data_IF_936851922413
#
_entry.id   IF_936851922413
#
_cell.length_a   1.000
_cell.length_b   1.000
_cell.length_c   1.000
_cell.angle_alpha   90.00
_cell.angle_beta   90.00
_cell.angle_gamma   90.00
#
_symmetry.space_group_name_H-M   'P 1'
#
loop_
_entity.id
_entity.type
_entity.pdbx_description
1 polymer ?
#
# COMPACT_ATOMS: atom_id res chain seq x y z
N UNK A 1 -20.91 83.99 -40.35
CA UNK A 1 -19.71 83.49 -41.03
C UNK A 1 -18.63 82.85 -40.58
N UNK A 2 -17.37 81.81 -40.29
CA UNK A 2 -17.45 80.70 -40.89
C UNK A 2 -16.89 79.77 -40.45
N UNK A 3 -16.94 78.20 -39.69
CA UNK A 3 -16.93 77.13 -40.55
C UNK A 3 -15.29 76.73 -40.92
N UNK A 4 -14.51 76.15 -40.86
CA UNK A 4 -14.40 75.08 -41.83
C UNK A 4 -12.65 75.33 -42.80
N UNK A 5 -11.54 74.02 -42.12
CA UNK A 5 -11.30 73.34 -42.43
C UNK A 5 -9.61 74.13 -43.76
N UNK A 6 -8.87 73.35 -43.95
CA UNK A 6 -8.60 71.93 -43.56
C UNK A 6 -6.66 71.96 -44.76
N UNK A 7 -5.92 71.13 -43.57
CA UNK A 7 -4.69 70.49 -44.19
C UNK A 7 -3.76 71.12 -45.31
N UNK A 8 -2.41 70.69 -44.93
CA UNK A 8 -1.51 69.49 -45.56
C UNK A 8 -0.32 69.72 -45.33
N UNK A 9 0.37 68.55 -45.06
CA UNK A 9 1.82 67.97 -45.41
C UNK A 9 2.82 67.59 -43.69
N UNK A 10 2.65 66.51 -43.29
CA UNK A 10 2.86 65.39 -43.83
C UNK A 10 5.00 65.66 -44.46
N UNK A 11 5.11 64.68 -43.71
CA UNK A 11 6.73 63.72 -44.23
C UNK A 11 7.57 63.80 -42.88
N UNK A 12 7.62 62.36 -42.76
CA UNK A 12 9.32 61.64 -42.14
C UNK A 12 9.95 61.80 -40.68
N UNK A 13 8.62 60.83 -40.05
CA UNK A 13 9.72 60.41 -38.22
C UNK A 13 8.40 59.24 -38.31
N UNK A 14 8.65 57.95 -38.69
CA UNK A 14 7.34 57.44 -38.46
C UNK A 14 7.50 55.94 -38.45
N UNK A 15 9.35 55.56 -39.58
CA UNK A 15 9.60 54.26 -39.74
C UNK A 15 10.73 53.29 -39.07
N UNK A 16 10.72 54.00 -37.96
CA UNK A 16 12.39 53.28 -36.84
C UNK A 16 12.05 52.35 -35.80
N UNK A 17 10.83 52.55 -35.30
CA UNK A 17 10.28 51.87 -34.11
C UNK A 17 9.35 51.17 -34.40
N UNK A 18 9.26 49.71 -35.76
CA UNK A 18 8.51 48.93 -35.32
C UNK A 18 8.75 47.56 -36.41
N UNK A 19 10.25 46.66 -35.68
CA UNK A 19 11.03 45.96 -36.20
C UNK A 19 11.89 45.34 -34.87
N UNK A 20 11.23 44.27 -34.90
CA UNK A 20 11.92 43.53 -33.60
C UNK A 20 11.47 43.54 -31.59
N UNK A 21 10.04 42.62 -31.20
CA UNK A 21 9.50 42.33 -30.90
C UNK A 21 8.55 41.08 -31.66
N UNK A 22 9.07 40.68 -32.98
CA UNK A 22 8.36 39.35 -33.05
C UNK A 22 9.13 38.51 -32.06
N UNK A 23 8.69 38.07 -31.15
CA UNK A 23 8.89 36.70 -29.93
C UNK A 23 8.72 35.89 -31.24
N UNK A 24 9.55 35.19 -31.72
CA UNK A 24 8.87 34.05 -32.76
C UNK A 24 8.90 32.87 -31.71
N UNK A 25 8.16 32.18 -31.28
CA UNK A 25 7.44 31.01 -30.66
C UNK A 25 8.10 29.99 -31.72
N UNK A 26 8.69 29.72 -31.49
CA UNK A 26 8.84 28.58 -32.39
C UNK A 26 8.17 27.75 -31.24
N UNK A 27 7.40 26.98 -32.19
CA UNK A 27 6.43 25.67 -31.45
C UNK A 27 7.55 24.55 -30.59
N UNK A 28 7.23 24.90 -29.32
CA UNK A 28 7.88 24.21 -28.39
C UNK A 28 7.58 22.03 -29.23
N UNK A 29 8.78 21.83 -29.30
CA UNK A 29 8.75 20.64 -29.77
C UNK A 29 7.96 19.36 -28.61
N UNK A 30 6.43 18.76 -28.73
CA UNK A 30 6.13 18.43 -27.54
C UNK A 30 7.30 17.44 -26.92
N UNK A 31 7.72 17.47 -25.76
CA UNK A 31 8.35 16.70 -24.97
C UNK A 31 7.65 14.85 -25.34
N UNK A 32 8.75 14.09 -25.51
CA UNK A 32 8.46 12.64 -25.96
C UNK A 32 7.90 12.74 -24.18
N UNK A 33 7.33 11.78 -23.67
CA UNK A 33 6.63 10.67 -22.53
C UNK A 33 8.10 10.84 -21.62
N UNK A 34 9.32 9.99 -22.29
CA UNK A 34 10.41 9.83 -21.65
C UNK A 34 11.57 11.20 -21.07
N UNK A 35 11.22 11.98 -21.91
CA UNK A 35 11.79 13.23 -22.12
C UNK A 35 11.25 14.51 -20.70
N UNK A 36 9.31 14.15 -20.77
CA UNK A 36 8.81 14.84 -19.72
C UNK A 36 8.66 14.07 -18.03
N UNK A 37 9.16 12.75 -18.43
CA UNK A 37 9.49 12.06 -17.31
C UNK A 37 10.26 12.14 -16.81
N UNK A 38 11.93 12.24 -17.01
CA UNK A 38 12.53 12.75 -16.86
C UNK A 38 13.23 14.05 -16.52
N UNK A 39 12.55 14.81 -16.74
CA UNK A 39 12.52 16.40 -16.57
C UNK A 39 11.71 16.77 -15.32
N UNK A 40 10.81 15.79 -14.97
CA UNK A 40 9.71 16.04 -13.63
C UNK A 40 10.53 15.41 -12.80
N UNK A 41 11.07 14.09 -12.96
CA UNK A 41 12.48 13.52 -12.37
C UNK A 41 13.49 14.49 -11.56
N UNK A 42 13.91 14.68 -12.50
CA UNK A 42 15.25 15.51 -12.05
C UNK A 42 15.00 16.92 -11.44
N UNK A 43 13.93 17.78 -11.48
CA UNK A 43 13.02 18.57 -10.57
C UNK A 43 13.03 18.30 -9.55
N UNK A 44 11.88 17.46 -9.61
CA UNK A 44 10.97 16.89 -8.05
C UNK A 44 11.40 15.94 -7.05
N UNK A 45 12.75 14.73 -8.01
CA UNK A 45 13.33 14.06 -6.82
C UNK A 45 14.05 14.51 -5.69
N UNK A 46 14.86 15.41 -5.89
CA UNK A 46 15.64 16.04 -5.08
C UNK A 46 14.98 16.22 -3.93
N UNK A 47 14.20 17.31 -4.03
CA UNK A 47 13.09 17.69 -2.55
C UNK A 47 12.49 16.57 -2.74
N UNK A 48 11.96 15.66 -3.08
CA UNK A 48 11.15 14.41 -2.49
C UNK A 48 11.97 13.44 -1.48
N UNK A 49 13.18 13.70 -1.95
CA UNK A 49 13.80 12.55 -1.24
C UNK A 49 14.12 13.33 0.06
N UNK A 50 14.49 14.61 -0.07
CA UNK A 50 15.09 15.19 1.45
C UNK A 50 13.59 15.68 2.36
N UNK A 51 12.35 15.44 1.59
CA UNK A 51 11.11 15.90 2.31
C UNK A 51 10.75 14.27 2.80
N UNK A 52 10.97 13.10 2.03
CA UNK A 52 10.67 11.31 2.94
C UNK A 52 12.25 11.51 3.94
N UNK A 53 13.12 11.87 3.81
CA UNK A 53 13.75 11.92 4.86
C UNK A 53 13.35 12.44 6.36
N UNK A 54 12.96 13.58 6.07
CA UNK A 54 12.63 14.46 7.36
C UNK A 54 11.15 13.32 7.89
N UNK A 55 10.49 12.60 6.98
CA UNK A 55 9.61 11.78 7.70
C UNK A 55 10.00 10.52 8.43
N UNK A 56 10.75 10.23 8.05
CA UNK A 56 11.37 8.68 7.91
C UNK A 56 12.97 8.55 9.02
N UNK A 57 13.84 9.94 8.54
CA UNK A 57 14.88 9.36 9.32
C UNK A 57 16.10 8.72 8.92
N UNK A 58 15.92 8.07 7.91
CA UNK A 58 16.91 6.61 6.90
C UNK A 58 16.46 7.21 5.75
N UNK A 59 18.01 7.75 5.29
CA UNK A 59 18.75 7.94 3.71
C UNK A 59 18.19 7.06 2.93
N UNK A 60 18.16 5.71 3.25
CA UNK A 60 17.83 4.63 2.06
C UNK A 60 16.78 4.18 1.75
N UNK A 61 16.05 4.49 3.19
CA UNK A 61 14.16 4.59 2.67
C UNK A 61 13.50 5.72 2.10
N UNK A 62 14.09 6.87 2.59
CA UNK A 62 14.26 8.14 1.80
C UNK A 62 14.19 7.92 0.14
N UNK A 63 14.99 7.46 -0.38
CA UNK A 63 15.44 7.21 -1.89
C UNK A 63 14.78 6.22 -2.33
N UNK A 64 14.71 5.02 -1.63
CA UNK A 64 13.56 4.12 -2.09
C UNK A 64 12.11 4.36 -2.41
N UNK A 65 11.72 5.55 -1.16
CA UNK A 65 10.26 5.45 -1.32
C UNK A 65 9.88 6.62 -2.80
N UNK A 66 11.09 7.13 -2.98
CA UNK A 66 11.02 8.75 -4.12
C UNK A 66 10.96 7.73 -4.82
N UNK A 67 12.48 6.54 -5.31
CA UNK A 67 12.11 5.77 -6.80
C UNK A 67 11.33 5.10 -6.91
N UNK A 68 10.59 4.62 -5.48
CA UNK A 68 9.20 3.63 -5.73
C UNK A 68 8.20 4.44 -6.48
N UNK A 69 7.86 5.62 -5.92
CA UNK A 69 7.42 6.39 -6.67
C UNK A 69 6.79 6.74 -7.95
N UNK A 70 7.97 6.82 -8.34
CA UNK A 70 8.32 7.71 -9.50
C UNK A 70 8.61 6.54 -10.61
N UNK A 71 8.75 4.88 -10.18
CA UNK A 71 8.33 3.84 -10.89
C UNK A 71 7.03 4.00 -11.58
N UNK A 72 6.07 3.81 -10.03
CA UNK A 72 4.75 3.75 -9.99
C UNK A 72 4.06 4.86 -11.45
N UNK A 73 4.49 6.04 -11.18
CA UNK A 73 4.55 7.02 -12.40
C UNK A 73 4.68 6.86 -13.23
N UNK A 74 5.90 6.17 -13.94
CA UNK A 74 5.95 5.63 -14.77
C UNK A 74 5.24 4.45 -15.78
N UNK A 75 4.72 3.92 -14.93
CA UNK A 75 4.02 2.69 -15.19
C UNK A 75 2.44 3.00 -15.34
N UNK A 76 1.89 4.22 -14.60
CA UNK A 76 0.78 4.91 -14.88
C UNK A 76 1.00 6.21 -15.87
N UNK A 77 2.34 6.52 -16.41
CA UNK A 77 2.43 7.49 -17.04
C UNK A 77 1.63 8.43 -17.91
N UNK A 78 0.50 7.76 -18.80
CA UNK A 78 -0.37 8.37 -19.48
C UNK A 78 -1.20 9.06 -18.38
N UNK A 79 -1.71 8.57 -17.60
CA UNK A 79 -2.33 8.88 -16.45
C UNK A 79 -1.99 10.29 -15.50
N UNK A 80 -0.70 10.02 -15.41
CA UNK A 80 0.05 10.78 -14.60
C UNK A 80 1.06 12.23 -15.54
N UNK A 81 1.27 12.05 -16.70
CA UNK A 81 1.21 12.79 -17.54
C UNK A 81 -0.22 14.10 -17.70
N UNK A 82 -1.48 13.80 -17.87
CA UNK A 82 -2.36 14.69 -18.00
C UNK A 82 -2.86 15.28 -16.42
N UNK A 83 -2.45 15.20 -15.22
CA UNK A 83 -2.57 15.17 -13.92
C UNK A 83 -2.62 16.65 -13.87
N UNK A 84 -2.83 17.53 -13.45
CA UNK A 84 -2.99 19.49 -12.95
C UNK A 84 -1.37 19.70 -12.22
N UNK A 85 -1.21 18.32 -11.53
CA UNK A 85 -0.13 18.44 -10.47
C UNK A 85 0.75 16.96 -10.41
N UNK A 86 1.67 16.78 -11.41
CA UNK A 86 2.16 15.03 -11.38
C UNK A 86 3.25 15.35 -10.27
N UNK A 87 3.81 16.68 -9.44
CA UNK A 87 4.87 16.62 -8.67
C UNK A 87 3.81 16.56 -7.46
N UNK A 88 2.86 16.62 -6.90
CA UNK A 88 1.84 15.82 -5.69
C UNK A 88 1.04 14.63 -5.74
N UNK A 89 1.21 14.15 -7.18
CA UNK A 89 0.65 13.02 -6.98
C UNK A 89 1.99 12.12 -6.57
N UNK A 90 2.96 11.84 -6.90
CA UNK A 90 4.42 11.70 -6.86
C UNK A 90 4.57 11.83 -5.25
N UNK A 91 4.45 12.90 -4.81
CA UNK A 91 4.75 13.52 -3.44
C UNK A 91 3.58 12.65 -2.62
N UNK A 92 2.37 12.35 -2.93
CA UNK A 92 1.94 11.37 -2.11
C UNK A 92 1.92 9.86 -2.23
N UNK A 93 2.53 9.52 -3.31
CA UNK A 93 3.12 8.12 -3.44
C UNK A 93 4.23 7.75 -3.06
N UNK A 94 5.01 8.87 -2.59
CA UNK A 94 6.53 8.72 -2.19
C UNK A 94 6.52 8.54 -0.47
N UNK A 95 5.07 9.81 0.25
CA UNK A 95 4.68 9.45 1.57
C UNK A 95 3.93 8.50 2.23
N UNK A 96 3.33 8.00 1.64
CA UNK A 96 2.30 6.83 1.62
C UNK A 96 3.26 5.81 1.55
N UNK A 97 4.34 5.64 1.03
CA UNK A 97 5.73 4.44 0.98
C UNK A 97 6.22 4.72 2.20
N UNK A 98 6.92 5.80 2.20
CA UNK A 98 7.74 6.07 3.25
C UNK A 98 7.57 6.12 4.60
N UNK A 99 5.75 6.26 5.13
CA UNK A 99 5.15 6.07 6.37
C UNK A 99 4.70 4.22 6.41
N UNK A 100 4.98 3.79 5.75
CA UNK A 100 3.96 2.19 5.52
C UNK A 100 4.58 1.74 6.96
N UNK A 101 3.50 1.48 7.78
CA UNK A 101 4.02 0.44 8.67
C UNK A 101 4.77 -0.57 8.41
N UNK A 102 4.83 -1.27 7.55
CA UNK A 102 5.33 -2.65 7.02
C UNK A 102 6.84 -2.32 7.13
N UNK A 103 7.56 -1.16 6.79
CA UNK A 103 9.05 -0.85 6.94
C UNK A 103 9.63 -1.53 8.09
N UNK A 104 9.13 -1.47 9.35
CA UNK A 104 9.48 -2.14 10.65
C UNK A 104 9.58 -3.49 10.36
N UNK A 105 9.35 -4.32 9.48
CA UNK A 105 9.38 -5.93 9.46
C UNK A 105 10.21 -6.32 8.43
N UNK A 106 10.68 -4.93 7.96
CA UNK A 106 12.31 -5.38 6.93
C UNK A 106 13.70 -5.47 7.62
N UNK A 107 13.71 -6.17 7.34
CA UNK A 107 15.52 -6.57 7.90
C UNK A 107 16.58 -5.52 7.79
N UNK A 108 16.41 -4.85 6.66
CA UNK A 108 17.26 -4.30 5.77
C UNK A 108 17.05 -2.94 6.69
N UNK A 109 15.83 -2.40 7.08
CA UNK A 109 15.69 -1.29 7.88
C UNK A 109 15.98 -1.40 9.26
N UNK A 110 16.40 -2.49 10.13
CA UNK A 110 16.10 -2.53 11.29
C UNK A 110 17.53 -1.61 12.20
N UNK A 111 18.29 -1.69 11.56
CA UNK A 111 19.34 -0.83 11.82
C UNK A 111 19.46 1.00 11.83
N UNK A 112 19.12 1.64 12.60
CA UNK A 112 19.61 2.97 12.38
C UNK A 112 20.56 3.53 11.56
N UNK A 113 20.15 4.71 10.29
CA UNK A 113 21.13 5.58 10.00
C UNK A 113 22.32 6.23 11.08
N UNK A 114 23.61 6.36 10.54
CA UNK A 114 23.97 7.10 11.43
C UNK A 114 23.37 8.72 11.32
N UNK A 115 23.57 9.11 12.70
CA UNK A 115 22.88 10.41 13.52
C UNK A 115 23.44 11.63 12.75
N UNK A 116 22.54 12.11 12.48
CA UNK A 116 22.50 13.82 11.86
C UNK A 116 23.89 14.42 12.58
N UNK A 117 24.39 15.09 12.33
CA UNK A 117 26.01 15.77 12.66
C UNK A 117 25.66 17.01 13.46
N UNK A 118 24.98 18.00 13.13
CA UNK A 118 24.72 19.27 13.89
C UNK A 118 23.68 18.45 14.85
N UNK A 119 24.15 19.04 16.07
CA UNK A 119 23.32 18.81 16.81
C UNK A 119 21.82 19.41 17.67
N UNK A 120 21.82 20.59 17.00
CA UNK A 120 20.39 21.30 17.13
C UNK A 120 19.58 20.24 15.57
N UNK A 121 19.86 20.17 14.78
CA UNK A 121 19.59 19.54 13.54
C UNK A 121 19.05 17.93 14.14
N UNK A 122 19.99 16.91 14.98
CA UNK A 122 19.63 16.03 15.39
C UNK A 122 18.97 16.19 16.74
N UNK A 123 18.49 17.25 17.07
CA UNK A 123 17.23 17.17 18.33
C UNK A 123 15.90 17.04 17.41
N UNK A 124 15.59 18.28 16.26
CA UNK A 124 14.59 18.55 16.03
C UNK A 124 14.26 17.05 14.80
N UNK A 125 15.63 16.47 14.13
CA UNK A 125 15.10 15.14 13.65
C UNK A 125 14.23 14.22 15.03
N UNK A 126 15.13 14.25 16.24
CA UNK A 126 14.94 12.97 17.16
C UNK A 126 12.94 13.75 17.61
N UNK A 127 12.75 14.74 17.32
CA UNK A 127 11.34 15.62 18.01
C UNK A 127 10.70 15.22 16.84
N UNK A 128 10.58 14.86 15.44
CA UNK A 128 9.85 14.86 14.40
C UNK A 128 9.60 13.56 14.59
N UNK A 129 10.77 12.61 14.56
CA UNK A 129 10.56 11.19 14.52
C UNK A 129 9.62 10.66 15.44
N UNK A 130 9.37 11.13 17.18
CA UNK A 130 8.14 10.70 17.85
C UNK A 130 6.63 11.18 17.86
N UNK A 131 6.89 12.32 16.65
CA UNK A 131 5.51 12.57 16.20
C UNK A 131 4.78 11.53 15.92
N UNK A 132 3.22 10.94 15.65
CA UNK A 132 2.52 10.12 14.97
C UNK A 132 3.02 10.64 13.59
N UNK A 133 2.77 9.56 13.00
CA UNK A 133 3.10 9.30 11.76
C UNK A 133 2.10 10.33 10.82
N UNK A 134 1.12 10.46 11.10
CA UNK A 134 -0.30 11.13 10.16
C UNK A 134 0.02 12.91 10.65
N UNK A 135 0.53 13.10 12.16
CA UNK A 135 1.28 14.54 12.80
C UNK A 135 1.85 15.20 11.84
N UNK A 136 3.44 14.31 11.92
CA UNK A 136 4.83 14.42 11.17
C UNK A 136 4.41 14.75 9.66
N UNK A 137 3.09 13.93 8.90
CA UNK A 137 2.86 14.24 7.75
C UNK A 137 2.09 15.46 7.08
N UNK A 138 1.54 16.07 7.84
CA UNK A 138 0.83 17.00 8.10
C UNK A 138 1.63 18.61 8.49
N UNK A 139 2.44 18.24 9.18
CA UNK A 139 3.49 19.27 9.63
C UNK A 139 4.46 19.61 8.69
N UNK A 140 5.04 18.55 7.70
CA UNK A 140 6.09 18.67 6.97
C UNK A 140 5.29 19.46 5.30
N UNK A 141 4.06 18.77 5.67
CA UNK A 141 3.26 19.23 4.25
C UNK A 141 2.87 20.84 4.11
N UNK A 142 2.40 21.30 5.75
CA UNK A 142 2.13 22.78 5.80
C UNK A 142 3.33 23.88 5.89
N UNK A 143 4.22 23.19 7.18
CA UNK A 143 5.29 24.09 7.10
C UNK A 143 6.57 23.44 6.56
N UNK A 144 6.82 22.68 5.81
CA UNK A 144 8.09 22.40 5.18
C UNK A 144 7.73 22.44 3.59
N UNK A 145 6.42 21.99 3.04
CA UNK A 145 6.28 22.49 1.82
C UNK A 145 5.53 23.46 1.50
N UNK A 146 4.92 24.18 2.68
CA UNK A 146 4.41 25.56 2.04
C UNK A 146 3.13 25.25 1.59
N UNK A 147 2.10 24.34 1.66
CA UNK A 147 0.63 23.76 0.74
C UNK A 147 -0.08 24.17 2.28
N UNK A 148 -1.55 24.82 1.56
CA UNK A 148 -2.20 25.52 1.94
C UNK A 148 -2.74 24.41 3.48
N UNK A 149 -3.90 24.72 4.13
CA UNK A 149 -4.76 23.83 5.19
C UNK A 149 -5.19 22.98 4.13
N UNK A 150 -6.32 23.43 3.03
CA UNK A 150 -7.42 22.32 2.41
C UNK A 150 -6.52 21.79 1.49
N UNK A 151 -5.37 21.97 1.02
CA UNK A 151 -4.32 21.22 0.20
C UNK A 151 -3.89 20.10 0.96
N UNK A 152 -3.06 20.59 1.63
CA UNK A 152 -2.44 19.57 3.29
C UNK A 152 -3.78 18.52 3.50
N UNK A 153 -5.15 18.92 3.48
CA UNK A 153 -6.26 18.32 3.54
C UNK A 153 -6.85 17.03 2.90
N UNK A 154 -6.36 17.44 1.64
CA UNK A 154 -6.48 16.94 0.44
C UNK A 154 -5.51 15.84 0.46
N UNK A 155 -4.61 15.87 -0.27
CA UNK A 155 -3.52 15.11 0.01
C UNK A 155 -3.28 14.19 1.06
N UNK A 156 -3.72 14.27 2.37
CA UNK A 156 -3.81 13.62 3.24
C UNK A 156 -4.76 12.74 3.94
N UNK A 157 -5.78 12.83 2.78
CA UNK A 157 -7.02 12.39 2.66
C UNK A 157 -7.99 12.46 4.09
N UNK A 158 -7.80 13.73 4.55
CA UNK A 158 -8.70 14.04 5.78
C UNK A 158 -9.32 15.39 5.66
N UNK A 159 -10.30 15.53 6.44
CA UNK A 159 -11.04 16.94 6.53
C UNK A 159 -10.07 17.99 7.26
N UNK A 160 -10.43 19.05 6.60
CA UNK A 160 -9.72 20.43 6.90
C UNK A 160 -9.43 20.77 8.68
N UNK A 161 -10.55 20.44 9.43
CA UNK A 161 -10.71 20.31 10.84
C UNK A 161 -9.54 19.52 11.22
N UNK A 162 -9.87 18.13 10.55
CA UNK A 162 -8.54 17.18 11.50
C UNK A 162 -7.29 17.39 11.25
N UNK A 163 -6.80 17.97 9.98
CA UNK A 163 -6.01 17.98 9.23
C UNK A 163 -5.46 19.45 10.38
N UNK A 164 -5.99 20.53 10.57
CA UNK A 164 -5.86 21.94 11.88
C UNK A 164 -5.48 20.96 13.10
N UNK A 165 -6.39 20.37 13.28
CA UNK A 165 -6.03 19.00 14.87
C UNK A 165 -4.55 18.74 14.84
N UNK A 166 -4.29 18.17 13.93
CA UNK A 166 -2.97 17.37 13.55
C UNK A 166 -1.89 18.13 13.75
N UNK A 167 -2.15 19.24 12.87
CA UNK A 167 -0.94 20.79 12.80
C UNK A 167 -0.99 21.38 14.16
N UNK A 168 -1.76 21.66 14.88
CA UNK A 168 -1.82 22.14 16.17
C UNK A 168 -0.63 21.20 16.93
N UNK A 169 -1.35 20.09 17.22
CA UNK A 169 -0.57 18.86 18.20
C UNK A 169 0.69 18.86 17.52
N UNK A 170 1.16 18.45 16.54
CA UNK A 170 2.31 18.51 15.83
C UNK A 170 3.60 19.42 16.17
N UNK A 171 2.65 21.02 16.17
CA UNK A 171 3.80 22.21 16.67
C UNK A 171 3.54 22.27 18.28
N UNK A 172 2.60 22.02 18.96
CA UNK A 172 2.58 21.80 20.28
C UNK A 172 3.96 21.03 21.05
N UNK A 173 3.96 19.74 20.28
CA UNK A 173 4.78 18.94 20.64
C UNK A 173 6.35 19.10 20.23
N UNK A 174 6.69 20.06 19.41
CA UNK A 174 7.85 20.75 18.28
C UNK A 174 7.89 21.64 19.60
N UNK A 175 7.38 22.85 19.86
CA UNK A 175 7.28 23.62 20.66
C UNK A 175 7.94 23.22 22.46
N UNK A 176 7.31 22.21 22.71
CA UNK A 176 7.53 21.78 24.17
C UNK A 176 8.67 21.31 24.57
N UNK A 177 9.42 20.91 23.26
CA UNK A 177 10.90 20.08 23.20
C UNK A 177 11.98 21.14 22.52
N UNK A 178 11.79 22.20 22.24
CA UNK A 178 12.25 22.72 21.23
C UNK A 178 11.58 24.18 21.14
N UNK A 179 11.58 25.29 22.23
CA UNK A 179 10.80 26.30 22.16
C UNK A 179 11.40 27.47 21.22
N UNK A 180 12.72 27.44 20.74
CA UNK A 180 13.24 28.56 19.90
C UNK A 180 12.95 28.08 18.46
N UNK A 181 12.13 26.93 18.30
CA UNK A 181 11.37 26.79 16.80
C UNK A 181 9.67 27.11 17.81
N UNK A 182 9.41 28.00 18.31
CA UNK A 182 7.76 28.46 18.34
C UNK A 182 7.44 28.79 17.20
N UNK A 183 8.09 29.95 16.24
CA UNK A 183 7.82 30.73 15.19
C UNK A 183 7.73 29.56 14.22
N UNK A 184 6.95 29.47 13.30
CA UNK A 184 6.44 28.52 12.06
C UNK A 184 7.76 29.24 11.12
N UNK A 185 8.21 30.46 10.44
CA UNK A 185 8.72 30.83 10.13
C UNK A 185 10.57 30.07 10.61
N UNK A 186 10.69 30.66 11.57
CA UNK A 186 11.81 29.26 12.17
C UNK A 186 11.79 27.88 11.71
N UNK A 187 10.97 27.14 12.09
CA UNK A 187 10.55 25.93 11.72
C UNK A 187 11.12 25.79 10.50
N UNK A 188 10.15 26.79 9.90
CA UNK A 188 10.59 25.97 8.21
C UNK A 188 11.93 26.42 7.59
N UNK A 189 12.69 27.37 7.95
CA UNK A 189 14.02 27.42 7.37
C UNK A 189 14.89 26.22 8.14
N UNK A 190 14.04 26.26 9.42
CA UNK A 190 15.25 24.85 10.22
C UNK A 190 15.21 23.47 9.49
N UNK A 191 13.69 23.15 8.63
CA UNK A 191 13.61 22.23 8.24
C UNK A 191 14.02 21.69 6.82
N UNK A 192 14.01 23.27 6.19
CA UNK A 192 14.51 23.30 4.73
C UNK A 192 16.57 23.15 4.99
N UNK A 193 16.95 23.83 6.43
CA UNK A 193 18.31 23.65 6.49
C UNK A 193 18.73 22.07 7.03
N UNK A 194 17.85 21.64 7.65
CA UNK A 194 18.05 20.41 7.95
C UNK A 194 18.17 19.43 6.86
N UNK A 195 17.31 19.29 5.80
CA UNK A 195 17.08 18.53 4.67
C UNK A 195 18.00 18.84 3.69
N UNK A 196 18.61 19.94 3.30
CA UNK A 196 19.34 20.67 2.28
C UNK A 196 21.03 20.06 3.03
N UNK A 197 21.52 20.01 3.94
CA UNK A 197 22.68 19.36 4.62
C UNK A 197 22.96 18.10 4.51
N UNK A 198 22.03 17.33 4.23
CA UNK A 198 21.87 16.13 3.97
C UNK A 198 22.21 15.79 2.29
N UNK A 199 23.31 14.97 1.98
CA UNK A 199 23.76 14.90 0.70
C UNK A 199 22.86 13.77 0.10
N UNK A 200 21.78 13.72 0.06
CA UNK A 200 21.02 12.80 -0.64
C UNK A 200 20.72 12.67 -1.93
N UNK A 201 21.62 11.59 -2.91
CA UNK A 201 21.48 11.91 -4.19
C UNK A 201 20.13 10.76 -4.42
N UNK A 202 19.74 11.39 -5.80
CA UNK A 202 18.11 10.67 -5.82
C UNK A 202 19.26 9.69 -6.88
N UNK A 203 18.54 8.63 -7.07
CA UNK A 203 19.06 7.54 -8.45
C UNK A 203 18.49 8.96 -9.92
N UNK A 204 19.67 7.86 -10.69
CA UNK A 204 19.52 8.79 -11.94
C UNK A 204 18.13 7.94 -12.77
N UNK A 205 17.38 9.22 -13.65
CA UNK A 205 16.17 8.64 -14.20
C UNK A 205 16.31 7.74 -15.18
N UNK A 206 17.26 7.29 -16.36
CA UNK A 206 16.78 6.30 -16.75
C UNK A 206 17.10 4.65 -15.97
N UNK A 207 17.79 4.87 -14.86
CA UNK A 207 17.81 3.33 -13.97
C UNK A 207 16.67 3.35 -13.80
N UNK A 208 15.52 4.40 -13.06
CA UNK A 208 14.20 4.27 -12.45
C UNK A 208 13.49 3.57 -13.62
N UNK A 209 13.34 4.14 -14.77
CA UNK A 209 12.67 3.80 -15.56
C UNK A 209 12.99 2.41 -16.13
N UNK A 210 14.22 1.85 -16.50
CA UNK A 210 14.50 0.54 -16.60
C UNK A 210 14.20 -0.50 -15.78
N UNK A 211 14.62 -0.13 -14.50
CA UNK A 211 14.22 -0.95 -13.47
C UNK A 211 13.16 -0.91 -13.24
N UNK A 212 12.20 -0.32 -13.50
CA UNK A 212 10.65 -0.11 -13.25
C UNK A 212 9.94 -1.32 -14.04
N UNK A 213 10.42 -1.51 -15.64
CA UNK A 213 10.42 -2.52 -16.54
C UNK A 213 10.53 -3.72 -16.32
N UNK A 214 11.63 -3.81 -15.88
CA UNK A 214 12.69 -5.00 -15.46
C UNK A 214 11.40 -6.09 -14.48
N UNK A 215 11.03 -4.65 -13.19
CA UNK A 215 10.31 -5.22 -12.35
C UNK A 215 9.08 -5.62 -12.52
N UNK A 216 8.32 -4.99 -13.51
CA UNK A 216 7.19 -5.14 -14.23
C UNK A 216 6.71 -6.67 -15.07
N UNK A 217 8.19 -6.90 -15.75
CA UNK A 217 8.49 -8.19 -16.32
C UNK A 217 8.91 -9.30 -15.33
N UNK A 218 9.50 -9.39 -14.50
CA UNK A 218 9.84 -10.25 -13.19
C UNK A 218 8.31 -10.74 -12.69
N UNK A 219 7.67 -9.54 -12.31
CA UNK A 219 6.15 -10.19 -11.85
C UNK A 219 5.21 -10.77 -12.53
N UNK A 220 5.03 -10.13 -14.52
CA UNK A 220 4.63 -11.16 -14.88
C UNK A 220 4.76 -12.42 -15.05
N UNK A 221 6.39 -12.66 -15.31
CA UNK A 221 6.81 -13.80 -15.50
C UNK A 221 6.55 -14.84 -14.10
N UNK A 222 6.95 -14.43 -13.14
CA UNK A 222 6.57 -14.94 -11.97
C UNK A 222 4.87 -15.04 -11.26
N UNK A 223 4.20 -14.42 -11.75
CA UNK A 223 2.88 -14.80 -11.90
C UNK A 223 2.58 -16.06 -12.72
N UNK A 224 3.08 -15.91 -14.18
CA UNK A 224 2.61 -17.02 -15.28
C UNK A 224 3.33 -18.14 -14.41
N UNK A 225 4.93 -18.12 -14.00
CA UNK A 225 5.37 -19.93 -13.52
C UNK A 225 4.34 -20.34 -12.28
N UNK A 226 3.98 -19.47 -11.40
CA UNK A 226 2.80 -19.36 -10.23
C UNK A 226 1.62 -19.98 -11.10
N UNK A 227 1.10 -19.62 -12.12
CA UNK A 227 0.04 -20.47 -12.30
C UNK A 227 0.28 -21.64 -12.90
N UNK A 228 1.29 -21.62 -13.93
CA UNK A 228 2.06 -22.78 -14.49
C UNK A 228 1.81 -23.89 -13.38
N UNK A 229 2.77 -23.79 -12.09
CA UNK A 229 2.96 -24.69 -10.77
C UNK A 229 1.75 -25.08 -10.22
N UNK A 230 0.63 -24.37 -10.63
CA UNK A 230 -0.49 -24.61 -9.70
C UNK A 230 -1.58 -25.62 -10.26
N UNK A 231 -1.63 -25.45 -11.79
CA UNK A 231 -2.10 -26.20 -12.84
C UNK A 231 -1.52 -27.63 -12.58
N UNK A 232 0.07 -28.02 -12.96
CA UNK A 232 1.03 -28.70 -12.38
C UNK A 232 0.70 -29.42 -11.49
N UNK A 233 0.45 -28.82 -9.87
CA UNK A 233 0.36 -29.54 -8.88
C UNK A 233 -1.11 -30.10 -8.59
N UNK A 234 -2.68 -29.51 -9.36
CA UNK A 234 -3.60 -29.82 -9.77
C UNK A 234 -3.40 -30.78 -10.59
N UNK A 235 -3.22 -30.97 -11.94
CA UNK A 235 -2.83 -32.56 -12.62
C UNK A 235 -2.40 -33.60 -11.88
N UNK A 236 -1.36 -33.63 -11.15
CA UNK A 236 -0.31 -34.00 -10.33
C UNK A 236 -1.08 -34.92 -9.28
N UNK A 237 -2.28 -34.01 -8.62
CA UNK A 237 -3.27 -34.23 -7.36
C UNK A 237 -4.13 -35.31 -7.95
N UNK A 238 -4.93 -34.89 -9.17
CA UNK A 238 -5.80 -35.96 -10.08
C UNK A 238 -5.23 -37.01 -10.61
N UNK A 239 -3.80 -37.08 -10.54
CA UNK A 239 -3.57 -38.53 -10.68
C UNK A 239 -2.63 -39.29 -9.84
N UNK A 240 -2.29 -39.04 -9.15
CA UNK A 240 -2.02 -39.67 -7.61
C UNK A 240 -2.77 -39.74 -6.54
N UNK A 241 -4.14 -38.84 -6.53
CA UNK A 241 -4.70 -38.90 -5.49
C UNK A 241 -5.50 -40.59 -5.63
N UNK A 242 -5.56 -40.91 -4.07
CA UNK A 242 -6.68 -42.56 -4.20
C UNK A 242 -8.28 -42.24 -4.36
N UNK A 243 -8.54 -42.77 -5.96
CA UNK A 243 -9.74 -42.74 -6.30
C UNK A 243 -10.99 -43.64 -5.82
N UNK A 244 -10.77 -44.74 -4.34
CA UNK A 244 -11.68 -44.77 -3.48
C UNK A 244 -10.90 -44.60 -2.42
N UNK A 245 -12.01 -44.77 -1.12
CA UNK A 245 -11.52 -44.44 -0.11
C UNK A 245 -12.15 -46.26 0.71
N UNK A 246 -10.65 -46.50 1.45
CA UNK A 246 -11.48 -48.07 2.10
C UNK A 246 -11.34 -48.16 3.28
N UNK A 247 -12.61 -47.92 4.52
CA UNK A 247 -12.55 -47.21 5.47
C UNK A 247 -12.15 -48.46 6.18
N UNK A 248 -11.38 -47.54 7.44
CA UNK A 248 -10.47 -48.53 7.96
C UNK A 248 -11.68 -49.59 8.94
N UNK A 249 -11.26 -50.73 8.75
CA UNK A 249 -11.67 -51.87 9.55
C UNK A 249 -11.76 -51.73 10.82
N UNK A 250 -12.99 -51.31 11.72
CA UNK A 250 -12.70 -51.33 12.92
C UNK A 250 -12.47 -52.91 13.77
N UNK A 251 -11.43 -52.86 14.84
CA UNK A 251 -11.12 -53.99 15.88
C UNK A 251 -11.98 -54.10 15.85
N UNK A 252 -12.43 -55.67 15.61
CA UNK A 252 -13.41 -55.80 16.05
C UNK A 252 -13.57 -56.23 17.70
N UNK A 253 -15.02 -55.56 18.04
CA UNK A 253 -15.41 -55.28 19.72
C UNK A 253 -15.79 -56.93 19.81
N UNK A 254 -15.23 -57.67 20.80
CA UNK A 254 -15.80 -58.71 21.44
C UNK A 254 -17.58 -58.97 21.95
N UNK A 255 -17.97 -59.01 20.99
CA UNK A 255 -19.75 -59.55 21.48
C UNK A 255 -19.76 -60.28 22.75
N UNK A 256 -20.14 -60.24 24.25
CA UNK A 256 -19.72 -60.59 25.06
C UNK A 256 -21.42 -60.77 25.08
N UNK A 257 -22.05 -62.32 25.40
CA UNK A 257 -23.15 -62.41 25.56
C UNK A 257 -23.91 -63.08 24.10
N UNK A 258 -23.50 -63.74 23.68
CA UNK A 258 -24.36 -64.39 22.29
C UNK A 258 -24.57 -65.75 23.24
N UNK A 259 -25.72 -66.39 23.31
CA UNK A 259 -25.91 -67.26 23.95
C UNK A 259 -25.35 -68.45 23.50
N UNK A 260 -24.77 -69.58 24.11
CA UNK A 260 -24.21 -70.35 23.26
C UNK A 260 -24.97 -71.28 21.95
N UNK A 261 -24.66 -71.69 20.78
CA UNK A 261 -25.30 -72.44 19.83
C UNK A 261 -26.38 -73.53 20.44
N UNK A 262 -27.33 -73.18 20.69
CA UNK A 262 -28.25 -74.26 21.01
C UNK A 262 -27.70 -75.89 20.14
N UNK A 263 -27.36 -76.98 20.93
CA UNK A 263 -27.10 -78.17 20.12
C UNK A 263 -28.32 -78.35 18.85
N UNK A 264 -27.68 -79.01 18.19
CA UNK A 264 -28.88 -79.82 17.51
C UNK A 264 -29.30 -81.34 17.79
N UNK A 265 -29.46 -81.23 19.25
CA UNK A 265 -29.99 -82.49 19.93
C UNK A 265 -31.39 -82.70 19.81
N UNK A 266 -31.93 -83.50 20.45
CA UNK A 266 -32.89 -83.67 21.22
C UNK A 266 -33.10 -82.66 22.47
N UNK A 267 -33.77 -82.24 22.97
CA UNK A 267 -33.90 -81.13 24.10
C UNK A 267 -33.67 -82.19 25.43
N UNK A 268 -32.84 -81.69 26.31
CA UNK A 268 -33.10 -82.80 27.65
C UNK A 268 -34.41 -82.19 28.42
N UNK A 269 -34.95 -83.05 28.76
CA UNK A 269 -35.79 -83.19 29.94
C UNK A 269 -36.20 -82.04 30.50
N UNK A 270 -35.23 -80.99 31.00
CA UNK A 270 -34.79 -79.93 31.47
C UNK A 270 -35.32 -78.90 30.36
N UNK A 271 -34.71 -79.23 29.70
CA UNK A 271 -35.60 -77.71 28.49
C UNK A 271 -36.72 -78.38 28.18
N UNK A 272 -37.34 -79.48 27.92
CA UNK A 272 -38.21 -79.70 27.46
C UNK A 272 -39.64 -78.99 28.40
N UNK A 273 -39.34 -79.32 30.00
CA UNK A 273 -39.94 -78.92 30.89
C UNK A 273 -40.18 -77.21 30.69
N UNK A 274 -38.89 -76.63 30.57
CA UNK A 274 -38.92 -75.47 30.71
C UNK A 274 -39.21 -74.43 29.21
N UNK A 275 -39.44 -75.70 27.99
CA UNK A 275 -40.16 -75.02 26.66
C UNK A 275 -41.70 -75.03 27.28
N UNK A 276 -42.24 -76.07 28.05
CA UNK A 276 -43.76 -76.45 28.24
C UNK A 276 -44.17 -75.15 29.06
N UNK A 277 -43.54 -74.93 30.20
CA UNK A 277 -43.42 -74.17 30.76
C UNK A 277 -43.67 -72.48 30.10
N UNK A 278 -42.67 -71.98 29.40
CA UNK A 278 -42.75 -71.06 28.70
C UNK A 278 -43.78 -70.85 27.63
N UNK A 279 -44.73 -71.96 26.99
CA UNK A 279 -45.73 -72.07 26.15
C UNK A 279 -46.98 -71.89 26.93
N UNK A 280 -46.82 -71.81 28.08
CA UNK A 280 -47.92 -71.84 28.94
C UNK A 280 -47.98 -70.56 29.40
N UNK A 281 -47.08 -69.84 29.71
CA UNK A 281 -46.81 -68.64 29.98
C UNK A 281 -47.26 -67.41 28.95
N UNK A 282 -46.80 -67.91 27.74
CA UNK A 282 -46.98 -67.64 26.31
C UNK A 282 -48.48 -67.15 26.17
N UNK A 283 -49.23 -68.41 26.58
CA UNK A 283 -50.86 -68.22 25.96
C UNK A 283 -51.42 -67.60 27.24
N UNK A 284 -51.20 -67.28 28.41
CA UNK A 284 -51.60 -66.27 29.34
C UNK A 284 -51.22 -64.90 29.57
N UNK A 285 -50.54 -64.26 28.21
CA UNK A 285 -50.38 -62.78 28.38
C UNK A 285 -51.28 -62.07 27.52
N UNK A 286 -51.80 -60.82 28.16
CA UNK A 286 -53.34 -60.11 27.93
C UNK A 286 -53.60 -59.26 26.31
N UNK A 287 -51.99 -59.30 25.88
CA UNK A 287 -51.39 -58.13 24.66
C UNK A 287 -50.53 -59.49 23.75
N UNK A 288 -51.29 -59.67 22.53
CA UNK A 288 -50.40 -60.32 21.40
C UNK A 288 -51.23 -59.45 20.45
N UNK A 289 -50.39 -58.23 19.68
CA UNK A 289 -50.17 -57.06 18.62
C UNK A 289 -50.29 -58.36 17.24
N UNK A 290 -51.46 -58.92 16.66
CA UNK A 290 -51.19 -59.69 15.32
C UNK A 290 -50.59 -58.53 14.70
N UNK A 291 -49.45 -58.52 13.64
CA UNK A 291 -49.10 -57.91 12.84
C UNK A 291 -49.85 -58.06 11.50
N UNK A 292 -50.59 -56.75 11.74
CA UNK A 292 -51.40 -56.43 10.12
C UNK A 292 -50.64 -56.40 8.57
N UNK A 293 -51.52 -57.41 8.52
CA UNK A 293 -51.19 -57.57 6.99
C UNK A 293 -50.94 -56.93 6.23
N UNK A 294 -49.48 -56.65 5.32
CA UNK A 294 -49.56 -55.46 4.37
C UNK A 294 -50.73 -55.69 2.85
#
# INVERSE_FOLDING_TARGET
>A
MTRDQVAQGAGATGELTAAQQEHEELPATPLTPAQAFDALYTFCAPALVRQTYLLTGRRELARESVERAFQLAWQRWPEVAVDRDPASWVRIMAYEYALSPWHRLRPRHRNPDPPVADPPDRALMAVLLKLPPPQRRTLLLYDGVGLDLPETAAETEASTPATAYRLMNARAAITARLPDLADPSELHERLALLASTQRLRAAQPPAVRTGSERRARFWTRAAIAFTVALIGTTALTLRTAPTHYEPPVPPGAEVQGVPPRVGQGPLSEAEESLRDKLRESMLSGPERLAPVGR
#
